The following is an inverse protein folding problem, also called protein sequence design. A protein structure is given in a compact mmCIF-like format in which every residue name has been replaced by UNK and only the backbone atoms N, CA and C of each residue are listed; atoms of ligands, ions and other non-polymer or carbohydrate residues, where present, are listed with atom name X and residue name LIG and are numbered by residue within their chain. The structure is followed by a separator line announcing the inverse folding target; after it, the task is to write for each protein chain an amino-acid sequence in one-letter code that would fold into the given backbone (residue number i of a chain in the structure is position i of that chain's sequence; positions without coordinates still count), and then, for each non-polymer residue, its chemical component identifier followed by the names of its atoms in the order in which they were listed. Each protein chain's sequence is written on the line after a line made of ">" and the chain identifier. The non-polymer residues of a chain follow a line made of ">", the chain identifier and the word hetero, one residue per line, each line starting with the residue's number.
data_IF_821422778941
#
_entry.id   IF_821422778941
#
_cell.length_a   1.000
_cell.length_b   1.000
_cell.length_c   1.000
_cell.angle_alpha   90.00
_cell.angle_beta   90.00
_cell.angle_gamma   90.00
#
_symmetry.space_group_name_H-M   'P 1'
#
loop_
_entity.id
_entity.type
_entity.pdbx_description
1 polymer ?
#
# COMPACT_ATOMS: atom_id res chain seq x y z
N UNK A 1 -8.78 9.86 19.97
CA UNK A 1 -8.22 8.23 20.27
C UNK A 1 -7.70 7.76 18.67
N UNK A 2 -8.02 8.43 17.82
CA UNK A 2 -7.74 7.72 16.32
C UNK A 2 -5.92 7.77 16.08
N UNK A 3 -5.28 9.33 16.52
CA UNK A 3 -3.80 9.58 16.58
C UNK A 3 -3.18 8.54 17.49
N UNK A 4 -3.35 8.73 18.54
CA UNK A 4 -2.80 7.75 19.43
C UNK A 4 -2.67 6.16 19.07
N UNK A 5 -3.41 5.97 18.41
CA UNK A 5 -3.52 4.11 17.70
C UNK A 5 -2.47 4.38 16.36
N UNK A 6 -2.60 5.57 15.29
CA UNK A 6 -1.23 5.53 14.84
C UNK A 6 0.07 5.68 15.34
N UNK A 7 -0.09 6.99 15.95
CA UNK A 7 1.33 6.13 17.01
C UNK A 7 1.52 5.59 17.92
N UNK A 8 1.02 4.90 18.03
CA UNK A 8 1.63 3.16 18.72
C UNK A 8 1.72 2.64 17.54
N UNK A 9 0.90 2.14 16.61
CA UNK A 9 1.21 1.60 15.22
C UNK A 9 2.63 1.63 14.76
N UNK A 10 3.00 3.29 14.74
CA UNK A 10 4.65 3.59 14.17
C UNK A 10 5.23 2.81 15.36
N UNK A 11 5.08 3.00 16.56
CA UNK A 11 6.20 2.41 17.55
C UNK A 11 6.27 0.70 17.13
N UNK A 12 5.13 0.41 17.51
CA UNK A 12 5.15 -1.11 16.93
C UNK A 12 6.11 -1.70 15.48
N UNK A 13 5.81 -0.80 14.61
CA UNK A 13 6.34 -1.23 13.29
C UNK A 13 8.07 -0.82 13.70
N UNK A 14 8.64 0.07 14.55
CA UNK A 14 9.21 0.13 15.09
C UNK A 14 10.64 -0.65 15.29
N UNK A 15 9.62 -1.40 17.08
CA UNK A 15 10.53 -2.00 17.96
C UNK A 15 9.76 -3.36 17.92
N UNK A 16 9.30 -3.71 17.38
CA UNK A 16 8.00 -5.03 17.24
C UNK A 16 8.43 -5.92 16.30
N UNK A 17 8.84 -6.91 16.35
CA UNK A 17 8.71 -8.56 15.12
C UNK A 17 7.29 -8.70 14.79
N UNK A 18 6.59 -8.35 15.86
CA UNK A 18 4.88 -8.87 16.41
C UNK A 18 4.27 -8.97 14.78
N UNK A 19 4.53 -7.97 14.13
CA UNK A 19 4.03 -7.55 12.85
C UNK A 19 3.23 -8.55 11.97
N UNK A 20 4.68 -9.93 11.81
CA UNK A 20 4.73 -11.61 11.19
C UNK A 20 3.87 -12.02 11.53
N UNK A 21 3.75 -11.79 12.87
CA UNK A 21 3.00 -13.18 13.41
C UNK A 21 1.28 -12.65 13.47
N UNK A 22 1.19 -11.66 13.36
CA UNK A 22 -0.07 -11.11 13.35
C UNK A 22 -1.18 -11.51 11.85
N UNK A 23 -0.04 -11.02 11.08
CA UNK A 23 -0.16 -10.85 9.73
C UNK A 23 -0.84 -12.37 8.76
N UNK A 24 -1.19 -13.10 9.13
CA UNK A 24 -1.66 -14.35 8.56
C UNK A 24 -2.83 -14.06 7.91
N UNK A 25 -2.87 -14.60 6.58
CA UNK A 25 -4.12 -14.00 5.71
C UNK A 25 -4.62 -15.97 4.92
N UNK A 26 -4.37 -16.34 5.83
CA UNK A 26 -4.78 -18.12 5.80
C UNK A 26 -6.37 -17.77 5.68
N UNK A 27 -6.81 -17.07 6.82
CA UNK A 27 -8.11 -17.32 7.07
C UNK A 27 -8.77 -16.76 6.38
N UNK A 28 -8.55 -15.57 5.74
CA UNK A 28 -8.91 -14.88 4.50
C UNK A 28 -9.19 -15.57 3.25
N UNK A 29 -7.86 -15.98 2.65
CA UNK A 29 -8.12 -17.18 1.67
C UNK A 29 -8.91 -17.72 1.49
N UNK A 30 -8.99 -18.66 2.64
CA UNK A 30 -9.66 -20.25 2.67
C UNK A 30 -11.19 -19.34 3.02
N UNK A 31 -11.66 -18.09 3.64
CA UNK A 31 -12.71 -17.87 3.13
C UNK A 31 -13.18 -17.47 1.82
N UNK A 32 -12.19 -16.96 0.83
CA UNK A 32 -12.30 -16.55 -0.10
C UNK A 32 -12.90 -17.37 -1.43
N UNK A 33 -11.95 -18.48 -0.93
CA UNK A 33 -12.12 -19.99 -1.46
C UNK A 33 -13.53 -20.74 -1.34
N UNK A 34 -13.94 -20.63 -0.05
CA UNK A 34 -15.07 -21.05 0.31
C UNK A 34 -16.46 -20.17 -0.44
N UNK A 35 -16.47 -18.79 -0.42
CA UNK A 35 -17.12 -17.77 -1.55
C UNK A 35 -16.78 -18.47 -2.29
N UNK A 36 -15.74 -18.57 -3.53
CA UNK A 36 -15.81 -18.80 -4.44
C UNK A 36 -16.21 -20.12 -5.04
N UNK A 37 -16.07 -21.34 -4.40
CA UNK A 37 -16.69 -22.59 -4.28
C UNK A 37 -17.99 -22.82 -4.66
N UNK A 38 -18.75 -21.52 -4.36
CA UNK A 38 -20.36 -21.50 -4.88
C UNK A 38 -20.71 -20.74 -5.97
N UNK A 39 -21.25 -21.65 -6.98
CA UNK A 39 -21.53 -21.78 -8.28
C UNK A 39 -22.48 -20.78 -8.42
N UNK A 40 -22.99 -20.11 -7.77
CA UNK A 40 -24.51 -18.80 -7.73
C UNK A 40 -23.25 -17.71 -7.41
N UNK A 41 -21.85 -17.42 -6.52
CA UNK A 41 -21.73 -16.93 -6.28
C UNK A 41 -20.16 -15.79 -7.63
N UNK A 42 -19.92 -17.49 -8.23
CA UNK A 42 -19.09 -17.13 -9.40
C UNK A 42 -20.17 -16.42 -10.86
N UNK A 43 -21.27 -16.87 -10.57
CA UNK A 43 -22.31 -16.38 -11.52
C UNK A 43 -22.40 -15.34 -11.46
N UNK A 44 -22.55 -14.52 -10.46
CA UNK A 44 -22.86 -13.40 -9.66
C UNK A 44 -21.58 -12.81 -9.08
N UNK A 45 -20.45 -12.81 -9.88
CA UNK A 45 -19.47 -11.86 -8.74
C UNK A 45 -19.41 -10.66 -7.85
N UNK A 46 -20.10 -9.73 -8.53
CA UNK A 46 -20.37 -8.65 -7.34
C UNK A 46 -21.01 -9.08 -6.00
N UNK A 47 -22.10 -10.17 -6.23
CA UNK A 47 -22.64 -10.56 -5.38
C UNK A 47 -21.70 -11.42 -4.26
N UNK A 48 -20.39 -12.22 -4.98
CA UNK A 48 -19.45 -13.14 -4.39
C UNK A 48 -18.52 -12.20 -3.59
N UNK A 49 -18.21 -11.08 -4.36
CA UNK A 49 -17.12 -9.98 -3.77
C UNK A 49 -18.03 -9.58 -2.19
N UNK A 50 -19.01 -9.01 -2.24
CA UNK A 50 -20.10 -8.56 -1.03
C UNK A 50 -20.59 -9.27 -0.25
N UNK A 51 -20.77 -10.70 -0.73
CA UNK A 51 -20.59 -11.80 0.76
C UNK A 51 -19.76 -12.18 0.90
N UNK A 52 -18.06 -12.04 0.85
CA UNK A 52 -16.97 -12.39 1.15
C UNK A 52 -16.46 -10.98 2.15
N UNK A 53 -16.25 -10.05 1.76
CA UNK A 53 -16.51 -8.81 2.19
C UNK A 53 -17.03 -7.78 3.27
N UNK A 54 -18.22 -7.79 2.82
CA UNK A 54 -19.54 -7.50 4.19
C UNK A 54 -19.32 -7.92 5.49
N UNK A 55 -19.33 -9.58 5.50
CA UNK A 55 -19.05 -10.13 7.12
C UNK A 55 -18.40 -9.85 7.85
N UNK A 56 -17.00 -9.84 7.61
CA UNK A 56 -15.72 -9.71 8.18
C UNK A 56 -15.97 -7.60 8.73
N UNK A 57 -16.49 -7.01 7.79
CA UNK A 57 -16.71 -5.59 8.14
C UNK A 57 -17.76 -5.68 9.29
N UNK A 58 -18.68 -5.95 8.60
CA UNK A 58 -19.88 -6.21 9.74
C UNK A 58 -19.38 -6.47 11.18
N UNK A 59 -18.73 -7.68 11.29
CA UNK A 59 -18.50 -8.31 12.51
C UNK A 59 -17.27 -7.36 13.32
N UNK A 60 -16.77 -6.55 12.89
CA UNK A 60 -15.56 -5.63 13.42
C UNK A 60 -16.99 -4.06 13.55
N UNK A 61 -17.32 -3.46 12.74
CA UNK A 61 -18.06 -2.20 13.30
C UNK A 61 -19.10 -2.77 14.19
N UNK A 62 -19.30 -3.84 14.54
CA UNK A 62 -20.49 -4.22 15.51
C UNK A 62 -19.65 -4.35 16.60
N UNK A 63 -18.52 -4.74 16.81
CA UNK A 63 -17.42 -5.51 17.77
C UNK A 63 -17.28 -4.15 18.23
N UNK A 64 -16.33 -2.97 17.23
CA UNK A 64 -16.59 -1.38 18.35
C UNK A 64 -17.64 -0.88 18.26
N UNK A 65 -18.43 -0.81 17.90
CA UNK A 65 -20.18 -0.12 18.61
C UNK A 65 -20.54 -0.64 20.30
N UNK A 66 -20.21 -1.65 20.57
CA UNK A 66 -20.15 -2.43 21.61
C UNK A 66 -18.90 -2.36 22.52
N UNK A 67 -17.50 -1.92 21.89
CA UNK A 67 -16.43 -1.49 22.97
C UNK A 67 -16.16 -0.45 23.36
N UNK A 68 -16.83 0.77 22.24
CA UNK A 68 -16.58 2.01 22.28
C UNK A 68 -17.19 2.65 23.37
N UNK A 69 -18.50 2.56 23.79
CA UNK A 69 -18.98 3.14 25.11
C UNK A 69 -18.07 2.68 26.05
N UNK A 70 -17.22 1.17 26.10
CA UNK A 70 -17.06 0.77 27.68
C UNK A 70 -15.37 1.40 27.96
N UNK A 71 -15.38 2.08 29.00
CA UNK A 71 -14.10 2.42 29.52
C UNK A 71 -13.77 3.84 28.35
N UNK A 72 -14.20 4.49 28.07
CA UNK A 72 -14.22 5.59 27.36
C UNK A 72 -13.81 5.33 26.14
N UNK A 73 -13.50 4.65 25.51
CA UNK A 73 -12.98 3.93 24.40
C UNK A 73 -11.63 3.02 24.71
N UNK A 74 -11.37 3.12 26.05
CA UNK A 74 -9.73 1.72 25.75
C UNK A 74 -9.82 0.56 25.55
N UNK A 75 -11.40 0.06 26.07
CA UNK A 75 -11.12 -0.98 25.39
C UNK A 75 -11.57 -1.21 24.14
N UNK A 76 -11.66 -0.59 23.07
CA UNK A 76 -11.78 -0.64 21.37
C UNK A 76 -10.30 -0.13 21.32
N UNK A 77 -9.40 0.18 21.79
CA UNK A 77 -8.04 0.57 21.61
C UNK A 77 -7.43 -0.64 21.07
N UNK A 78 -7.03 -1.27 22.09
CA UNK A 78 -6.57 -2.88 21.29
C UNK A 78 -7.02 -3.32 20.01
N UNK A 79 -8.23 -3.56 19.70
CA UNK A 79 -8.62 -4.18 18.45
C UNK A 79 -8.75 -2.88 17.44
N UNK A 80 -8.70 -1.96 17.51
CA UNK A 80 -8.29 -1.10 16.54
C UNK A 80 -6.61 -1.10 16.48
N UNK A 81 -6.55 -1.14 17.11
CA UNK A 81 -4.42 -1.34 16.53
C UNK A 81 -4.17 -2.40 16.23
N UNK A 82 -4.67 -4.00 16.36
CA UNK A 82 -4.67 -5.16 15.94
C UNK A 82 -5.54 -5.07 14.84
N UNK A 83 -6.62 -4.76 14.24
CA UNK A 83 -6.71 -4.31 12.55
C UNK A 83 -6.14 -3.40 12.04
N UNK A 84 -5.63 -2.36 12.84
CA UNK A 84 -4.20 -1.51 11.73
C UNK A 84 -3.19 -2.51 11.43
N UNK A 85 -2.64 -3.01 12.55
CA UNK A 85 -1.25 -3.53 12.03
C UNK A 85 -1.84 -4.70 11.43
N UNK A 86 -2.96 -5.34 11.01
CA UNK A 86 -3.52 -6.64 10.04
C UNK A 86 -3.18 -5.79 8.91
N UNK A 87 -3.73 -4.79 9.11
CA UNK A 87 -4.00 -4.00 7.68
C UNK A 87 -2.96 -3.45 6.82
N UNK A 88 -1.83 -3.56 7.84
CA UNK A 88 -0.52 -2.83 6.96
C UNK A 88 -0.09 -3.80 6.42
N UNK A 89 0.85 -3.43 5.43
CA UNK A 89 1.38 -4.32 4.15
C UNK A 89 2.04 -5.62 4.98
N UNK A 90 2.49 -6.30 4.00
CA UNK A 90 3.30 -7.65 3.98
C UNK A 90 5.06 -7.47 4.23
N UNK A 91 5.67 -7.65 5.01
CA UNK A 91 6.98 -7.59 4.85
C UNK A 91 7.72 -6.14 5.42
N UNK A 92 8.89 -6.47 4.85
CA UNK A 92 9.71 -5.22 4.93
C UNK A 92 10.22 -4.64 3.61
N UNK A 93 9.68 -3.61 3.05
CA UNK A 93 9.91 -3.35 1.63
C UNK A 93 11.30 -3.15 1.39
N UNK A 94 12.02 -2.87 2.14
CA UNK A 94 13.74 -2.22 2.09
C UNK A 94 14.40 -3.40 2.16
N UNK A 95 13.96 -4.80 2.90
CA UNK A 95 14.43 -5.80 2.86
C UNK A 95 14.24 -6.50 1.72
N UNK A 96 13.46 -6.20 1.32
CA UNK A 96 12.55 -7.17 -0.05
C UNK A 96 13.32 -6.50 -1.35
N UNK A 97 13.75 -5.32 -1.42
CA UNK A 97 14.83 -4.88 -2.58
C UNK A 97 16.55 -4.86 -2.01
N UNK A 98 16.85 -5.70 -1.02
CA UNK A 98 18.25 -5.70 -0.54
C UNK A 98 18.98 -6.19 -1.64
N UNK A 99 18.19 -7.26 -1.88
CA UNK A 99 19.13 -8.19 -2.83
C UNK A 99 19.22 -7.83 -4.11
N UNK A 100 18.07 -7.18 -4.41
CA UNK A 100 18.42 -6.17 -6.09
C UNK A 100 19.26 -5.55 -5.97
N UNK A 101 19.59 -4.03 -4.80
CA UNK A 101 20.08 -3.12 -4.55
C UNK A 101 22.26 -3.51 -4.64
N UNK A 102 21.75 -5.14 -4.14
CA UNK A 102 23.65 -5.08 -3.97
C UNK A 102 23.68 -5.56 -5.05
N UNK A 103 23.09 -6.61 -5.93
CA UNK A 103 23.44 -6.69 -7.81
C UNK A 103 23.88 -5.88 -8.33
N UNK A 104 22.95 -4.69 -8.23
CA UNK A 104 22.82 -3.37 -8.76
C UNK A 104 24.43 -2.65 -8.56
N UNK A 105 24.64 -2.55 -7.54
CA UNK A 105 25.56 -1.80 -6.91
C UNK A 105 26.87 -3.15 -7.27
N UNK A 106 27.13 -3.76 -7.29
CA UNK A 106 27.88 -4.87 -8.04
C UNK A 106 28.09 -4.59 -9.55
N UNK A 107 27.56 -4.21 -10.44
CA UNK A 107 26.98 -3.87 -11.59
C UNK A 107 26.91 -5.43 -12.66
N UNK A 108 26.06 -6.34 -11.72
CA UNK A 108 25.54 -7.31 -11.88
C UNK A 108 24.03 -7.23 -12.47
N UNK A 109 24.29 -6.83 -13.87
CA UNK A 109 22.71 -6.59 -14.37
C UNK A 109 21.75 -7.75 -14.69
N UNK A 110 22.46 -9.14 -14.29
CA UNK A 110 22.17 -10.66 -15.19
C UNK A 110 21.28 -11.03 -13.33
N UNK A 111 22.34 -10.47 -12.81
CA UNK A 111 21.83 -11.55 -11.08
C UNK A 111 20.88 -10.00 -10.79
N UNK A 112 20.64 -8.80 -10.77
CA UNK A 112 19.89 -7.90 -10.95
C UNK A 112 18.32 -8.26 -11.34
N UNK A 113 18.62 -8.55 -12.51
CA UNK A 113 17.50 -9.18 -13.51
C UNK A 113 16.59 -10.87 -12.26
N UNK A 114 17.42 -11.83 -12.53
CA UNK A 114 16.79 -12.96 -12.03
C UNK A 114 16.61 -11.97 -10.28
N UNK A 115 17.08 -11.29 -9.22
CA UNK A 115 16.23 -10.84 -8.14
C UNK A 115 14.61 -10.36 -8.12
N UNK A 116 15.05 -9.80 -9.40
CA UNK A 116 13.89 -8.77 -9.65
C UNK A 116 12.90 -9.75 -9.61
N UNK A 117 12.93 -10.66 -10.65
CA UNK A 117 11.89 -11.54 -11.26
C UNK A 117 11.55 -12.30 -9.73
N UNK A 118 12.61 -13.14 -9.29
CA UNK A 118 12.02 -13.77 -8.09
C UNK A 118 11.91 -13.18 -6.72
N UNK A 119 11.97 -12.00 -6.41
CA UNK A 119 11.92 -11.57 -4.89
C UNK A 119 10.48 -10.57 -5.04
N UNK A 120 10.71 -9.69 -6.03
CA UNK A 120 9.70 -9.06 -6.46
C UNK A 120 8.86 -9.07 -7.69
N UNK A 121 8.68 -10.07 -7.86
CA UNK A 121 7.54 -10.41 -9.19
C UNK A 121 7.81 -9.64 -10.54
N UNK A 122 8.57 -9.26 -10.75
CA UNK A 122 8.71 -8.72 -11.82
C UNK A 122 9.15 -8.72 -13.10
N UNK A 123 8.29 -9.07 -14.52
CA UNK A 123 8.73 -9.86 -15.08
C UNK A 123 9.14 -8.22 -16.04
N UNK A 124 10.25 -7.89 -16.49
CA UNK A 124 10.52 -7.34 -17.67
C UNK A 124 11.27 -8.09 -18.87
N UNK A 125 10.67 -7.56 -19.93
CA UNK A 125 11.52 -8.31 -21.27
C UNK A 125 12.95 -7.15 -21.18
N UNK A 126 13.76 -7.73 -21.24
CA UNK A 126 15.25 -7.26 -20.42
C UNK A 126 15.74 -6.65 -21.51
N UNK A 127 15.46 -5.53 -22.13
CA UNK A 127 16.24 -4.88 -24.07
C UNK A 127 17.16 -3.71 -22.81
N UNK A 128 16.80 -3.47 -21.66
CA UNK A 128 17.52 -2.55 -21.09
C UNK A 128 17.60 -2.28 -19.76
N UNK A 129 18.67 -1.73 -19.29
CA UNK A 129 19.22 -2.04 -18.25
C UNK A 129 18.30 -0.55 -16.87
N UNK A 130 18.39 0.56 -17.95
CA UNK A 130 17.59 1.64 -17.17
C UNK A 130 15.78 0.87 -17.08
N UNK A 131 15.25 0.09 -17.77
CA UNK A 131 13.61 -0.16 -17.73
C UNK A 131 13.74 -1.27 -16.53
N UNK A 132 14.38 -1.92 -16.09
CA UNK A 132 14.90 -2.28 -14.92
C UNK A 132 14.70 -2.35 -14.05
N UNK A 133 15.53 -0.99 -13.75
CA UNK A 133 15.69 -0.19 -12.92
C UNK A 133 14.30 1.01 -12.17
N UNK A 134 13.78 1.46 -13.36
CA UNK A 134 12.44 2.16 -13.00
C UNK A 134 11.22 1.19 -12.95
N UNK A 135 11.20 0.25 -13.21
CA UNK A 135 9.87 -0.75 -13.11
C UNK A 135 10.47 -1.52 -11.68
N UNK A 136 11.87 -1.22 -11.00
CA UNK A 136 12.13 -1.92 -9.59
C UNK A 136 11.38 -0.51 -8.92
N UNK A 137 12.09 0.99 -9.31
CA UNK A 137 11.37 2.28 -8.33
C UNK A 137 10.28 2.01 -8.60
N UNK A 138 9.48 2.11 -9.51
CA UNK A 138 7.61 2.00 -9.57
C UNK A 138 6.99 1.01 -8.41
N UNK A 139 7.94 -0.11 -8.52
CA UNK A 139 7.43 -1.38 -7.71
C UNK A 139 7.86 -0.94 -5.85
N UNK A 140 9.17 0.08 -5.92
CA UNK A 140 9.25 0.42 -4.86
C UNK A 140 7.88 1.49 -3.80
N UNK A 141 7.99 2.10 -4.85
CA UNK A 141 7.10 3.26 -4.74
C UNK A 141 5.15 2.52 -3.89
N UNK A 142 4.83 1.54 -4.99
CA UNK A 142 3.99 1.38 -5.24
C UNK A 142 3.54 -0.07 -4.20
N UNK A 143 4.70 -0.97 -3.66
CA UNK A 143 4.73 -1.59 -2.09
C UNK A 143 4.52 -0.80 -1.33
N UNK A 144 5.08 0.63 -0.87
CA UNK A 144 5.29 1.09 0.07
C UNK A 144 4.03 1.87 0.46
N UNK A 145 3.37 2.14 -1.01
CA UNK A 145 1.94 2.69 -0.67
C UNK A 145 1.31 2.01 -0.38
N UNK A 146 0.75 0.49 -0.79
CA UNK A 146 -0.54 -0.32 -0.38
C UNK A 146 -0.12 -1.02 0.90
N UNK A 147 1.06 -0.68 1.28
CA UNK A 147 1.71 -1.63 3.15
C UNK A 147 1.51 -0.52 4.05
N UNK A 148 1.54 0.69 3.44
CA UNK A 148 1.42 2.05 4.81
C UNK A 148 0.49 3.06 3.99
N UNK A 149 0.44 3.86 3.03
CA UNK A 149 0.25 5.15 2.61
C UNK A 149 -1.68 4.82 2.55
N UNK A 150 -1.85 4.17 1.74
CA UNK A 150 -3.43 3.71 1.52
C UNK A 150 -4.40 3.37 2.77
N UNK A 151 -3.80 2.42 3.58
CA UNK A 151 -4.18 1.99 4.82
C UNK A 151 -4.21 3.45 5.89
N UNK A 152 -3.46 3.64 5.98
CA UNK A 152 -3.18 4.90 6.99
C UNK A 152 -4.43 5.92 6.67
N UNK A 153 -3.95 6.36 5.16
CA UNK A 153 -5.77 7.14 4.73
C UNK A 153 -6.86 6.66 5.20
N UNK A 154 -6.98 5.23 4.91
CA UNK A 154 -8.90 5.25 5.15
C UNK A 154 -8.59 5.01 6.67
N UNK A 155 -7.71 4.56 7.34
CA UNK A 155 -8.17 4.80 8.99
C UNK A 155 -8.14 6.31 9.26
N UNK A 156 -7.05 6.87 8.58
CA UNK A 156 -7.93 8.43 9.52
C UNK A 156 -8.76 9.05 9.09
N UNK A 157 -9.38 8.78 7.86
CA UNK A 157 -10.38 9.41 7.03
C UNK A 157 -12.05 8.40 8.06
N UNK A 158 -11.75 7.58 8.06
CA UNK A 158 -13.07 6.55 7.58
C UNK A 158 -13.28 5.40 9.17
N UNK A 159 -11.62 5.19 9.49
CA UNK A 159 -11.47 4.57 11.11
C UNK A 159 -11.23 2.85 10.42
N UNK A 160 -11.30 1.92 11.53
CA UNK A 160 -10.62 0.90 11.43
C UNK A 160 -11.58 -0.39 10.19
N UNK A 161 -12.33 -0.05 10.45
CA UNK A 161 -13.45 -0.30 9.60
C UNK A 161 -13.11 -0.38 7.94
N UNK A 162 -12.83 0.92 7.49
CA UNK A 162 -12.19 1.43 6.16
C UNK A 162 -11.07 0.37 5.66
N UNK A 163 -10.08 0.79 6.78
CA UNK A 163 -8.41 0.13 6.57
C UNK A 163 -8.46 -1.19 6.25
N UNK A 164 -9.58 -1.94 7.04
CA UNK A 164 -9.64 -3.65 6.88
C UNK A 164 -9.98 -3.69 5.44
N UNK A 165 -11.68 -2.73 4.94
CA UNK A 165 -11.99 -2.98 3.91
C UNK A 165 -11.12 -3.03 2.60
N UNK A 166 -10.31 -1.64 2.68
CA UNK A 166 -9.23 -2.00 1.82
C UNK A 166 -8.16 -3.07 1.74
N UNK A 167 -7.57 -3.46 2.90
CA UNK A 167 -6.89 -4.16 3.04
C UNK A 167 -7.41 -5.89 2.34
N UNK A 168 -8.76 -6.48 2.80
CA UNK A 168 -9.65 -7.18 2.05
C UNK A 168 -9.57 -7.28 0.63
N UNK A 169 -9.46 -6.20 0.05
CA UNK A 169 -10.17 -6.01 -1.26
C UNK A 169 -8.29 -6.29 -2.01
N UNK A 170 -7.32 -5.65 -1.40
CA UNK A 170 -6.03 -5.14 -2.12
C UNK A 170 -5.69 -6.83 -1.93
N UNK A 171 -6.02 -7.75 -0.70
CA UNK A 171 -5.72 -9.21 -1.08
C UNK A 171 -6.44 -9.76 -2.05
N UNK A 172 -7.88 -9.79 -2.43
CA UNK A 172 -8.61 -9.96 -2.81
C UNK A 172 -8.11 -10.07 -4.13
N UNK A 173 -7.72 -8.99 -4.58
CA UNK A 173 -7.07 -8.63 -6.21
C UNK A 173 -5.72 -9.28 -6.73
N UNK A 174 -5.07 -9.61 -5.45
CA UNK A 174 -3.72 -10.00 -5.62
C UNK A 174 -3.91 -11.64 -5.59
N UNK A 175 -4.65 -12.19 -4.82
CA UNK A 175 -4.43 -13.38 -4.53
C UNK A 175 -5.72 -14.19 -4.65
N UNK A 176 -6.60 -13.60 -5.19
CA UNK A 176 -7.70 -14.52 -4.89
C UNK A 176 -7.79 -15.58 -6.28
N UNK A 177 -7.94 -16.79 -6.37
CA UNK A 177 -8.09 -18.01 -6.97
C UNK A 177 -9.39 -17.86 -8.06
N UNK A 178 -10.15 -17.15 -8.20
CA UNK A 178 -11.29 -17.60 -9.09
C UNK A 178 -11.21 -15.48 -9.68
N UNK A 179 -10.46 -15.93 -10.79
CA UNK A 179 -10.06 -14.95 -11.67
C UNK A 179 -11.44 -13.69 -12.13
N UNK A 180 -12.40 -14.23 -11.83
CA UNK A 180 -13.93 -13.04 -11.85
C UNK A 180 -14.00 -12.21 -11.01
N UNK A 181 -13.78 -12.96 -9.94
CA UNK A 181 -13.47 -12.36 -8.68
C UNK A 181 -12.46 -11.61 -8.22
N UNK A 182 -11.25 -11.88 -8.43
CA UNK A 182 -10.19 -11.37 -8.38
C UNK A 182 -9.98 -9.74 -9.64
N UNK A 183 -10.99 -9.94 -10.25
CA UNK A 183 -11.08 -8.79 -11.42
C UNK A 183 -12.02 -7.94 -10.75
N UNK A 184 -12.76 -8.15 -9.78
CA UNK A 184 -14.17 -7.45 -9.35
C UNK A 184 -13.29 -6.86 -7.84
N UNK A 185 -12.69 -7.28 -7.66
CA UNK A 185 -11.72 -7.14 -6.51
C UNK A 185 -10.93 -5.76 -6.84
N UNK A 186 -10.18 -5.96 -8.30
CA UNK A 186 -8.93 -4.92 -8.68
C UNK A 186 -10.12 -4.04 -8.98
N UNK A 187 -11.27 -4.12 -9.68
CA UNK A 187 -12.33 -2.54 -10.09
C UNK A 187 -12.53 -2.04 -8.62
N UNK A 188 -12.81 -2.64 -7.55
CA UNK A 188 -13.27 -1.77 -6.46
C UNK A 188 -12.11 -1.21 -5.61
N UNK A 189 -10.78 -1.61 -5.78
CA UNK A 189 -9.38 -1.12 -5.57
C UNK A 189 -9.40 -0.31 -6.28
N UNK A 190 -9.30 -0.30 -7.62
CA UNK A 190 -8.84 0.99 -8.01
C UNK A 190 -9.28 2.25 -7.95
N UNK A 191 -11.36 2.18 -7.44
CA UNK A 191 -12.00 3.34 -6.65
C UNK A 191 -11.23 3.76 -5.31
N UNK A 192 -10.96 2.64 -4.40
CA UNK A 192 -9.96 2.70 -3.12
C UNK A 192 -9.04 3.37 -3.09
N UNK A 193 -8.36 3.24 -4.50
CA UNK A 193 -6.69 3.90 -4.66
C UNK A 193 -6.87 4.83 -5.37
N UNK A 194 -8.26 5.63 -6.07
CA UNK A 194 -8.16 6.80 -6.69
C UNK A 194 -7.59 7.86 -5.53
N UNK A 195 -8.57 7.88 -4.65
CA UNK A 195 -8.40 9.47 -3.78
C UNK A 195 -6.86 9.38 -3.12
N UNK A 196 -6.43 8.10 -2.08
CA UNK A 196 -5.17 8.44 -1.57
C UNK A 196 -3.64 8.20 -1.77
N UNK A 197 -3.68 7.62 -3.80
CA UNK A 197 -2.90 8.11 -4.54
C UNK A 197 -2.91 9.59 -4.80
N UNK A 198 -3.99 10.08 -5.28
CA UNK A 198 -3.70 11.85 -5.42
C UNK A 198 -3.15 11.99 -4.42
N UNK A 199 -3.62 11.58 -3.01
CA UNK A 199 -3.00 12.05 -1.59
C UNK A 199 -1.73 12.60 -1.81
N UNK A 200 -0.82 11.25 -1.82
CA UNK A 200 0.59 10.69 -1.92
C UNK A 200 1.05 11.53 -3.04
N UNK A 201 0.64 11.49 -4.28
CA UNK A 201 1.49 12.61 -5.18
C UNK A 201 1.53 14.29 -4.97
N UNK A 202 0.07 14.42 -4.38
CA UNK A 202 0.26 16.27 -3.83
C UNK A 202 1.51 15.81 -2.61
N UNK A 203 1.27 15.02 -1.64
CA UNK A 203 2.85 14.62 -0.70
C UNK A 203 3.89 15.05 -1.01
N UNK A 204 3.87 14.53 -2.87
CA UNK A 204 5.35 14.19 -3.30
C UNK A 204 5.81 15.43 -4.08
N UNK A 205 4.80 16.68 -4.11
CA UNK A 205 4.66 17.76 -4.62
C UNK A 205 5.26 18.60 -3.08
N UNK A 206 5.14 18.35 -2.55
CA UNK A 206 5.42 19.47 -1.07
C UNK A 206 6.79 18.57 -0.42
N UNK A 207 7.16 17.72 -0.78
CA UNK A 207 8.17 17.08 -0.23
C UNK A 207 9.56 17.14 -1.08
N UNK A 208 9.19 17.30 -2.25
CA UNK A 208 9.82 16.81 -3.57
C UNK A 208 10.16 18.32 -4.68
N UNK A 209 10.10 17.97 -5.80
CA UNK A 209 9.93 18.68 -6.90
C UNK A 209 9.12 19.34 -7.26
N UNK A 210 8.22 20.36 -6.42
CA UNK A 210 6.91 21.28 -6.42
C UNK A 210 6.25 21.23 -8.15
N UNK A 211 7.23 22.07 -8.31
CA UNK A 211 6.60 22.54 -9.97
C UNK A 211 6.46 21.67 -10.96
N UNK A 212 7.35 20.25 -10.88
CA UNK A 212 7.49 19.35 -11.94
C UNK A 212 6.12 18.27 -11.73
N UNK A 213 5.91 18.38 -10.07
CA UNK A 213 5.14 16.84 -9.91
C UNK A 213 3.27 17.71 -10.00
N UNK A 214 3.85 19.22 -9.62
CA UNK A 214 2.05 19.57 -9.69
C UNK A 214 2.01 19.81 -11.41
N UNK A 215 3.03 20.12 -12.26
CA UNK A 215 2.45 20.04 -13.55
C UNK A 215 2.33 18.89 -14.06
N UNK A 216 2.72 17.58 -13.96
CA UNK A 216 2.69 16.07 -14.14
C UNK A 216 1.02 15.91 -13.60
N UNK A 217 0.96 16.49 -12.24
CA UNK A 217 -0.27 15.80 -11.59
C UNK A 217 -1.94 16.46 -12.09
N UNK A 218 -1.21 17.83 -12.45
CA UNK A 218 -2.51 18.43 -12.94
C UNK A 218 -3.32 18.02 -14.41
N UNK A 219 -2.34 17.09 -15.00
CA UNK A 219 -2.71 16.52 -16.84
C UNK A 219 -3.70 15.29 -15.81
N UNK A 220 -3.32 14.31 -15.08
CA UNK A 220 -3.87 13.46 -14.64
C UNK A 220 -4.83 13.62 -13.10
N UNK A 221 -5.23 14.50 -12.79
CA UNK A 221 -5.50 14.88 -11.99
C UNK A 221 -7.14 13.93 -11.46
N UNK A 222 -8.09 14.34 -12.60
CA UNK A 222 -9.17 13.46 -12.46
C UNK A 222 -9.31 12.39 -13.78
N UNK A 223 -8.20 11.81 -13.86
CA UNK A 223 -8.18 11.27 -15.11
C UNK A 223 -8.47 9.82 -14.36
N UNK A 224 -9.73 9.24 -14.40
CA UNK A 224 -9.86 7.54 -13.66
C UNK A 224 -9.03 6.67 -14.27
N UNK A 225 -9.19 6.62 -15.73
CA UNK A 225 -8.79 5.39 -16.22
C UNK A 225 -7.13 5.13 -15.94
N UNK A 226 -6.35 6.06 -15.59
CA UNK A 226 -4.97 5.93 -14.91
C UNK A 226 -5.02 5.37 -13.50
N UNK A 227 -3.87 4.21 -13.80
CA UNK A 227 -3.61 3.26 -12.65
C UNK A 227 -2.93 4.00 -11.33
N UNK A 228 -3.36 3.74 -10.21
CA UNK A 228 -2.87 4.15 -9.45
C UNK A 228 -0.92 3.72 -9.08
N UNK A 229 -0.50 3.32 -9.27
CA UNK A 229 0.59 2.22 -9.29
C UNK A 229 1.92 3.17 -10.41
N UNK A 230 0.87 3.36 -11.74
CA UNK A 230 1.52 4.35 -12.70
C UNK A 230 1.52 5.90 -12.20
N UNK A 231 0.34 6.05 -11.87
CA UNK A 231 0.72 7.94 -11.26
C UNK A 231 1.69 7.88 -10.18
N UNK A 232 2.00 6.93 -9.67
CA UNK A 232 2.79 6.83 -8.13
C UNK A 232 4.24 6.73 -8.76
N UNK A 233 4.53 5.79 -9.29
CA UNK A 233 5.79 5.83 -10.34
C UNK A 233 6.42 7.10 -11.15
N UNK A 234 5.37 7.32 -11.95
CA UNK A 234 5.76 8.88 -12.74
C UNK A 234 6.32 10.01 -11.45
N UNK A 235 5.72 10.37 -10.84
CA UNK A 235 5.25 10.87 -9.53
C UNK A 235 6.49 10.76 -8.64
N UNK A 236 6.81 9.63 -8.72
CA UNK A 236 8.66 9.19 -7.61
C UNK A 236 9.57 9.84 -8.44
N UNK A 237 9.31 9.54 -9.95
CA UNK A 237 10.46 9.75 -10.64
C UNK A 237 10.45 11.14 -11.05
N UNK A 238 9.52 11.89 -10.98
CA UNK A 238 9.76 13.33 -11.29
C UNK A 238 9.69 14.18 -10.05
N UNK A 239 9.32 13.51 -8.94
CA UNK A 239 9.94 14.64 -7.68
C UNK A 239 10.85 14.04 -7.23
N UNK A 240 12.08 13.92 -7.75
CA UNK A 240 13.24 13.28 -7.26
C UNK A 240 14.89 13.80 -8.62
N UNK A 241 13.92 13.98 -9.84
CA UNK A 241 14.37 14.89 -10.67
C UNK A 241 15.67 13.85 -11.19
N UNK A 242 15.45 12.62 -11.67
CA UNK A 242 16.11 11.28 -11.70
C UNK A 242 16.95 11.65 -13.61
N UNK A 243 17.51 12.37 -13.36
CA UNK A 243 18.43 12.26 -14.80
C UNK A 243 19.57 11.10 -14.70
N UNK A 244 18.76 10.01 -15.72
CA UNK A 244 19.69 8.78 -16.09
C UNK A 244 20.47 8.26 -14.73
N UNK A 245 19.62 7.18 -14.12
CA UNK A 245 20.04 5.96 -13.46
C UNK A 245 20.83 4.97 -13.62
N UNK A 246 21.88 4.56 -14.36
CA UNK A 246 23.08 3.64 -14.93
C UNK A 246 23.11 2.74 -13.41
N UNK A 247 24.36 1.31 -14.21
CA UNK A 247 24.41 0.30 -13.30
C UNK A 247 25.34 0.70 -12.18
N UNK A 248 25.58 0.20 -10.99
CA UNK A 248 26.02 0.98 -10.07
C UNK A 248 25.73 1.56 -9.35
N UNK A 249 26.43 2.62 -8.28
CA UNK A 249 26.12 3.09 -7.13
C UNK A 249 25.08 4.22 -7.42
N UNK A 250 25.01 5.11 -8.90
CA UNK A 250 23.97 6.35 -9.13
C UNK A 250 22.85 5.55 -9.05
N UNK A 251 22.63 4.64 -9.69
CA UNK A 251 21.24 3.73 -9.36
C UNK A 251 20.63 3.14 -7.96
N UNK A 252 21.80 2.90 -7.43
CA UNK A 252 21.40 2.59 -5.66
C UNK A 252 20.80 3.67 -4.71
N UNK A 253 21.20 5.10 -5.46
CA UNK A 253 21.51 6.46 -4.82
C UNK A 253 19.81 6.84 -5.06
N UNK A 254 19.36 6.71 -6.53
CA UNK A 254 18.02 6.61 -6.48
C UNK A 254 17.09 5.80 -6.05
N UNK A 255 17.06 4.71 -5.81
CA UNK A 255 15.87 4.05 -5.01
C UNK A 255 16.61 4.56 -3.75
N UNK A 256 17.47 4.76 -3.02
CA UNK A 256 17.59 5.65 -1.87
C UNK A 256 17.08 6.95 -1.78
N UNK A 257 16.95 7.90 -2.57
CA UNK A 257 15.99 8.94 -2.59
C UNK A 257 14.92 9.21 -2.99
N UNK A 258 14.04 7.97 -3.48
CA UNK A 258 12.86 7.75 -3.38
C UNK A 258 12.51 7.07 -2.21
N UNK A 259 13.19 6.09 -1.32
CA UNK A 259 12.77 5.63 -0.36
C UNK A 259 12.75 7.26 0.96
N UNK A 260 13.83 8.19 0.90
CA UNK A 260 13.66 9.01 1.39
C UNK A 260 12.45 10.00 1.36
N UNK A 261 12.29 10.48 -0.04
CA UNK A 261 10.93 10.51 -0.55
C UNK A 261 9.45 9.92 -0.20
N UNK A 262 9.52 8.94 0.33
CA UNK A 262 8.43 7.78 1.11
C UNK A 262 8.56 8.66 2.47
N UNK A 263 9.67 8.37 3.31
CA UNK A 263 9.98 9.13 4.64
C UNK A 263 9.15 10.26 4.99
N UNK A 264 9.56 11.02 3.72
CA UNK A 264 9.16 12.11 4.46
C UNK A 264 7.84 13.23 4.01
N UNK A 265 7.14 11.76 3.31
CA UNK A 265 5.78 11.91 2.98
C UNK A 265 5.07 11.35 3.87
N UNK A 266 5.29 10.22 4.88
CA UNK A 266 4.86 9.76 5.71
C UNK A 266 4.93 10.65 6.83
N UNK A 267 6.00 11.25 7.17
CA UNK A 267 6.27 12.58 8.18
C UNK A 267 4.97 13.26 8.29
N UNK A 268 4.87 14.05 6.81
CA UNK A 268 4.06 15.46 6.69
C UNK A 268 2.51 14.45 6.38
N UNK A 269 2.81 13.37 6.50
CA UNK A 269 0.97 12.80 6.47
C UNK A 269 0.61 13.01 8.57
N UNK A 270 1.76 12.19 9.28
CA UNK A 270 1.48 12.07 10.40
C UNK A 270 1.38 14.00 11.43
N UNK A 271 1.96 14.80 10.52
CA UNK A 271 2.10 16.12 11.51
C UNK A 271 0.57 16.37 10.82
N UNK A 272 0.11 16.30 9.35
CA UNK A 272 -1.33 16.82 9.15
C UNK A 272 -2.50 16.43 10.60
N UNK A 273 -2.42 14.89 10.64
CA UNK A 273 -2.82 14.16 11.10
C UNK A 273 -3.04 14.45 12.11
N UNK A 274 -1.62 14.59 13.27
CA UNK A 274 -1.64 15.54 14.23
C UNK A 274 -2.45 17.08 14.96
N UNK A 275 -2.24 18.05 13.61
CA UNK A 275 -2.89 18.68 13.63
C UNK A 275 -4.23 18.75 13.43
N UNK A 276 -4.65 17.50 12.37
CA UNK A 276 -6.13 17.53 12.77
C UNK A 276 -6.84 16.82 13.84
N UNK A 277 -6.25 15.73 14.45
CA UNK A 277 -6.48 15.56 15.69
C UNK A 277 -6.45 16.62 17.05
N UNK A 278 -6.09 17.48 16.98
CA UNK A 278 -5.54 18.87 17.97
C UNK A 278 -7.02 19.72 17.48
N UNK A 279 -7.46 19.98 16.56
CA UNK A 279 -8.62 20.89 15.94
C UNK A 279 -10.02 20.44 16.23
N UNK A 280 -10.28 18.72 16.53
CA UNK A 280 -11.15 18.39 16.75
C UNK A 280 -11.84 17.45 17.85
#
# INVERSE_FOLDING_TARGET
>A
MSFLVLLLVLLIEKFSGWRARVQRDGWWLGWLDAVGGVKSMTAQPWLGLLVAVLPPLLLLALLLTILEPVAYGLLALPLQLLVVVWSLGRGDVLRAIGPFRDAWRREDAQGAYHVAERDLGVQVQADRDNDLLAVVQGTLVWQAYQAFFAVIFWYALLGPVAALAYRLLAIAAEQDRQPVLRERAAQLRHAFDWLPARALVLSFALVGNFVAVTRMLLHDLLAWDVPAARLLARAGYVAEDFNEGGLGAKGVASLDALWQLLVRSAVLWYAVFAIWALLL
#
